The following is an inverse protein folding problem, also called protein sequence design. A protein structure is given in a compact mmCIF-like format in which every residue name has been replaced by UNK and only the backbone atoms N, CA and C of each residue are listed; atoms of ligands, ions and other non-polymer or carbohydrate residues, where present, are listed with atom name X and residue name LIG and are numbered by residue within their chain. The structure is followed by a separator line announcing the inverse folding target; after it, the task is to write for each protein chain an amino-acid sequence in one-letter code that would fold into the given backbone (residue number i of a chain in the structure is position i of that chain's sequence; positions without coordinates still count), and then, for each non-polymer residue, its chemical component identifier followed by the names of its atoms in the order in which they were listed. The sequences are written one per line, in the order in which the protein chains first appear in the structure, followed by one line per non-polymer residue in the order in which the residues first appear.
data_IF_987669652674
#
_entry.id   IF_987669652674
#
_cell.length_a   1.000
_cell.length_b   1.000
_cell.length_c   1.000
_cell.angle_alpha   90.00
_cell.angle_beta   90.00
_cell.angle_gamma   90.00
#
_symmetry.space_group_name_H-M   'P 1'
#
loop_
_entity.id
_entity.type
_entity.pdbx_description
1 polymer ?
#
# COMPACT_ATOMS: atom_id res chain seq x y z
N UNK A 1 3.05 18.32 25.58
CA UNK A 1 2.44 19.01 24.33
C UNK A 1 2.69 18.52 22.94
N UNK A 2 1.89 18.43 22.51
CA UNK A 2 1.77 18.42 20.89
C UNK A 2 2.66 19.04 20.45
N UNK A 3 3.97 18.59 19.42
CA UNK A 3 4.70 19.59 19.22
C UNK A 3 3.89 20.45 17.84
N UNK A 4 4.30 21.88 17.85
CA UNK A 4 3.31 22.96 16.86
C UNK A 4 4.05 22.16 15.67
N UNK A 5 3.08 21.96 15.13
CA UNK A 5 3.30 20.96 13.23
C UNK A 5 3.14 22.41 12.30
N UNK A 6 3.38 23.99 12.54
CA UNK A 6 2.42 24.94 12.04
C UNK A 6 3.34 25.05 11.11
N UNK A 7 4.67 25.12 10.69
CA UNK A 7 5.06 25.60 9.60
C UNK A 7 6.04 24.26 8.97
N UNK A 8 6.28 24.11 7.53
CA UNK A 8 7.39 23.20 7.12
C UNK A 8 8.63 22.86 7.81
N UNK A 9 9.29 23.99 8.50
CA UNK A 9 10.71 23.22 8.83
C UNK A 9 10.23 22.54 9.79
N UNK A 10 9.57 22.91 10.74
CA UNK A 10 9.09 22.16 11.77
C UNK A 10 8.53 20.95 11.55
N UNK A 11 7.47 20.60 10.60
CA UNK A 11 7.27 19.90 10.51
C UNK A 11 8.32 18.76 10.02
N UNK A 12 9.53 19.42 9.18
CA UNK A 12 10.71 18.14 8.13
C UNK A 12 11.17 18.01 9.37
N UNK A 13 11.40 18.39 10.51
CA UNK A 13 12.03 18.35 11.53
C UNK A 13 11.70 17.29 12.33
N UNK A 14 10.64 17.33 12.45
CA UNK A 14 9.89 16.47 13.11
C UNK A 14 9.72 14.70 12.76
N UNK A 15 9.06 15.02 11.67
CA UNK A 15 9.12 13.68 10.76
C UNK A 15 10.21 12.84 10.06
N UNK A 16 10.93 13.85 9.85
CA UNK A 16 12.53 13.25 8.93
C UNK A 16 13.76 13.19 9.47
N UNK A 17 14.32 14.87 10.03
CA UNK A 17 14.89 14.45 10.94
C UNK A 17 14.97 14.17 12.06
N UNK A 18 14.22 13.84 12.85
CA UNK A 18 14.09 13.24 14.53
C UNK A 18 13.70 12.05 14.03
N UNK A 19 13.21 11.22 13.28
CA UNK A 19 12.68 9.99 12.60
C UNK A 19 11.72 9.81 13.15
N UNK A 20 10.32 10.92 13.61
CA UNK A 20 9.08 10.51 13.89
C UNK A 20 8.13 9.55 12.46
N UNK A 21 8.71 10.13 11.52
CA UNK A 21 7.92 9.54 10.62
C UNK A 21 6.39 10.29 10.36
N UNK A 22 5.67 9.63 9.04
CA UNK A 22 4.54 10.31 9.44
C UNK A 22 3.34 9.73 10.48
N UNK A 23 3.79 8.20 10.85
CA UNK A 23 2.98 7.47 11.96
C UNK A 23 3.29 8.30 12.90
N UNK A 24 4.26 9.09 13.96
CA UNK A 24 4.53 9.91 14.56
C UNK A 24 3.35 11.13 14.96
N UNK A 25 3.05 11.99 13.97
CA UNK A 25 2.62 13.10 13.34
C UNK A 25 0.89 12.22 13.68
N UNK A 26 0.65 10.96 12.85
CA UNK A 26 -0.80 10.76 13.19
C UNK A 26 -1.15 10.36 14.64
N UNK A 27 -0.27 9.83 15.37
CA UNK A 27 -0.22 9.19 16.54
C UNK A 27 -0.23 10.54 17.42
N UNK A 28 0.49 12.00 17.28
CA UNK A 28 0.15 13.12 17.57
C UNK A 28 -1.18 13.68 17.89
N UNK A 29 -2.19 13.12 17.06
CA UNK A 29 -3.22 13.81 16.99
C UNK A 29 -3.78 14.69 16.09
N UNK A 30 -3.23 15.01 14.85
CA UNK A 30 -3.83 15.76 14.18
C UNK A 30 -4.66 16.03 13.78
N UNK A 31 -5.49 16.78 13.35
CA UNK A 31 -6.98 17.00 12.45
C UNK A 31 -6.86 17.25 11.33
N UNK A 32 -5.89 17.51 10.38
CA UNK A 32 -5.93 18.01 9.14
C UNK A 32 -4.63 17.72 8.81
N UNK A 33 -4.57 17.41 7.74
CA UNK A 33 -3.23 17.00 6.40
C UNK A 33 -2.65 18.12 6.30
N UNK A 34 -1.36 17.93 6.74
CA UNK A 34 -0.48 19.20 6.26
C UNK A 34 0.08 19.56 4.86
N UNK A 35 -0.18 20.46 4.95
CA UNK A 35 0.51 21.60 3.35
C UNK A 35 0.77 20.21 2.81
N UNK A 36 2.27 20.24 2.91
CA UNK A 36 3.31 19.45 2.24
C UNK A 36 3.04 17.61 1.62
N UNK A 37 1.59 17.13 2.30
CA UNK A 37 1.19 16.25 1.83
C UNK A 37 0.39 16.33 1.07
N UNK A 38 -0.50 17.55 1.06
CA UNK A 38 -1.65 17.85 -0.23
C UNK A 38 -1.25 17.23 -1.46
N UNK A 39 -1.21 16.47 -2.54
CA UNK A 39 -0.92 16.41 -3.48
C UNK A 39 -1.37 17.55 -4.69
N UNK A 40 -0.58 17.88 -5.62
CA UNK A 40 -1.32 18.90 -6.57
C UNK A 40 -3.07 18.07 -7.75
N UNK A 41 -3.77 18.89 -7.77
CA UNK A 41 -5.33 18.82 -8.09
C UNK A 41 -5.17 17.68 -9.54
N UNK A 42 -3.78 17.95 -9.81
CA UNK A 42 -3.80 16.83 -11.11
C UNK A 42 -3.60 15.69 -10.64
N UNK A 43 -2.82 15.03 -9.38
CA UNK A 43 -2.66 13.95 -8.90
C UNK A 43 -3.47 13.52 -7.67
N UNK A 44 -4.67 14.86 -7.82
CA UNK A 44 -5.58 13.97 -6.14
C UNK A 44 -6.38 12.40 -6.63
N UNK A 45 -6.32 11.63 -5.88
CA UNK A 45 -7.09 10.60 -6.56
C UNK A 45 -8.48 10.58 -6.53
N UNK A 46 -9.48 10.78 -7.50
CA UNK A 46 -10.44 10.96 -7.30
C UNK A 46 -11.71 9.98 -7.32
N UNK A 47 -11.74 9.80 -5.97
CA UNK A 47 -12.71 7.70 -5.27
C UNK A 47 -13.61 8.56 -6.00
N UNK A 48 -14.45 9.46 -6.36
CA UNK A 48 -16.04 9.38 -7.00
C UNK A 48 -16.21 8.75 -8.19
N UNK A 49 -14.96 9.24 -9.24
CA UNK A 49 -14.45 8.70 -10.15
C UNK A 49 -14.00 7.08 -10.73
N UNK A 50 -13.35 6.59 -9.49
CA UNK A 50 -12.96 5.23 -9.35
C UNK A 50 -13.64 3.79 -10.36
N UNK A 51 -12.87 3.24 -10.75
CA UNK A 51 -13.60 1.99 -12.01
C UNK A 51 -13.01 1.04 -11.09
N UNK A 52 -14.03 0.15 -10.69
CA UNK A 52 -13.66 -1.24 -10.63
C UNK A 52 -12.35 -2.20 -11.38
N UNK A 53 -11.80 -2.71 -10.81
CA UNK A 53 -10.80 -3.38 -12.15
C UNK A 53 -11.65 -4.63 -12.48
N UNK A 54 -11.83 -4.77 -13.67
CA UNK A 54 -12.82 -6.27 -14.14
C UNK A 54 -11.87 -7.33 -14.66
N UNK A 55 -10.68 -7.43 -13.95
CA UNK A 55 -9.94 -8.99 -14.52
C UNK A 55 -10.19 -8.96 -12.72
N UNK A 56 -10.30 -10.33 -12.92
CA UNK A 56 -10.60 -11.42 -11.63
C UNK A 56 -9.08 -11.76 -11.16
N UNK A 57 -8.72 -12.01 -9.80
CA UNK A 57 -7.41 -12.96 -9.72
C UNK A 57 -7.44 -14.21 -10.20
N UNK A 58 -6.10 -14.51 -10.82
CA UNK A 58 -5.78 -15.66 -11.74
C UNK A 58 -5.20 -16.73 -10.66
N UNK A 59 -5.50 -17.89 -10.81
CA UNK A 59 -5.85 -18.66 -10.06
C UNK A 59 -4.41 -19.46 -10.52
N UNK A 60 -3.47 -19.41 -9.43
CA UNK A 60 -2.08 -20.25 -9.73
C UNK A 60 -1.66 -21.86 -9.35
N UNK A 61 -2.96 -22.40 -8.84
CA UNK A 61 -3.17 -23.85 -8.57
C UNK A 61 -3.27 -24.58 -10.18
N UNK A 62 -3.56 -24.29 -10.80
CA UNK A 62 -3.19 -24.72 -12.41
C UNK A 62 -2.23 -24.83 -12.84
N UNK A 63 -1.31 -23.86 -12.58
CA UNK A 63 -0.13 -23.55 -13.46
C UNK A 63 0.82 -24.49 -13.53
N UNK A 64 1.14 -25.91 -12.77
CA UNK A 64 1.59 -26.75 -12.87
C UNK A 64 0.88 -28.02 -13.24
N UNK A 65 -0.18 -27.84 -13.79
CA UNK A 65 -1.20 -28.78 -14.56
C UNK A 65 -1.55 -28.69 -16.12
N UNK A 66 -2.76 -29.42 -16.70
CA UNK A 66 -3.16 -29.27 -17.49
C UNK A 66 -3.77 -28.29 -18.46
N UNK A 67 -3.90 -27.17 -17.30
CA UNK A 67 -4.07 -25.84 -17.77
C UNK A 67 -2.89 -24.87 -17.68
N UNK A 68 -1.76 -25.49 -17.73
CA UNK A 68 -0.49 -24.67 -17.61
C UNK A 68 -0.93 -23.42 -19.05
N UNK A 69 -0.75 -23.69 -19.82
CA UNK A 69 -1.03 -22.53 -21.14
C UNK A 69 -2.62 -21.39 -20.93
N UNK A 70 -3.55 -22.00 -20.65
CA UNK A 70 -4.63 -20.95 -20.09
C UNK A 70 -4.44 -19.76 -18.80
N UNK A 71 -3.75 -20.36 -17.89
CA UNK A 71 -2.75 -19.76 -16.68
C UNK A 71 -1.61 -18.79 -16.99
N UNK A 72 -1.11 -19.29 -17.75
CA UNK A 72 0.22 -18.28 -18.88
C UNK A 72 -0.56 -17.49 -19.09
N UNK A 73 -1.64 -17.64 -20.71
CA UNK A 73 -2.56 -16.43 -20.92
C UNK A 73 -3.31 -15.72 -20.64
N UNK A 74 -3.53 -16.09 -19.16
CA UNK A 74 -3.83 -15.29 -18.12
C UNK A 74 -3.20 -13.86 -17.47
N UNK A 75 -2.31 -14.65 -17.58
CA UNK A 75 -0.46 -13.10 -17.01
C UNK A 75 -0.23 -12.44 -18.04
N UNK A 76 -0.45 -13.18 -19.10
CA UNK A 76 -0.05 -12.04 -20.47
C UNK A 76 -1.14 -11.17 -20.52
N UNK A 77 -2.36 -11.75 -21.19
CA UNK A 77 -2.93 -10.48 -21.53
C UNK A 77 -3.01 -9.47 -20.50
N UNK A 78 -3.27 -9.62 -18.90
CA UNK A 78 -3.35 -9.16 -17.51
C UNK A 78 -1.80 -8.39 -17.46
N UNK A 79 -0.92 -8.70 -17.67
CA UNK A 79 0.11 -7.76 -18.24
C UNK A 79 0.30 -6.99 -18.91
N UNK A 80 -0.15 -7.39 -20.37
CA UNK A 80 -0.70 -6.53 -21.91
C UNK A 80 -1.58 -5.64 -21.71
N UNK A 81 -2.43 -5.72 -21.16
CA UNK A 81 -3.91 -5.03 -20.92
C UNK A 81 -3.68 -3.72 -19.59
N UNK A 82 -3.42 -4.15 -18.49
CA UNK A 82 -3.30 -3.14 -17.22
C UNK A 82 -1.68 -3.89 -16.91
N UNK A 83 -0.88 -4.18 -16.98
CA UNK A 83 0.56 -3.95 -16.39
C UNK A 83 0.15 -4.38 -14.89
N UNK A 84 -0.73 -5.07 -14.37
CA UNK A 84 -0.90 -5.29 -13.13
C UNK A 84 -1.96 -6.42 -13.13
N UNK A 85 -1.88 -7.41 -12.25
CA UNK A 85 -2.94 -8.39 -11.80
C UNK A 85 -3.12 -9.13 -10.56
N UNK A 86 -3.88 -9.66 -10.27
CA UNK A 86 -3.50 -10.22 -8.16
C UNK A 86 -3.99 -11.79 -8.59
N UNK A 87 -3.20 -12.62 -7.44
CA UNK A 87 -3.03 -14.18 -7.85
C UNK A 87 -3.36 -14.36 -6.72
N UNK A 88 -4.19 -15.74 -6.54
CA UNK A 88 -4.98 -16.64 -5.48
C UNK A 88 -4.24 -18.02 -5.82
N UNK A 89 -4.00 -18.72 -4.89
CA UNK A 89 -3.45 -20.22 -4.61
C UNK A 89 -1.89 -20.29 -5.05
N UNK A 90 -1.40 -19.28 -5.06
CA UNK A 90 -0.05 -19.28 -5.14
C UNK A 90 1.68 -19.91 -4.50
N UNK A 91 0.55 -20.76 -3.46
CA UNK A 91 1.29 -21.93 -2.86
C UNK A 91 2.04 -21.20 -1.94
N UNK A 92 1.92 -20.31 -1.30
CA UNK A 92 2.51 -19.28 -0.48
C UNK A 92 1.55 -19.58 0.99
N UNK A 93 1.91 -20.35 1.96
CA UNK A 93 1.07 -20.47 3.30
C UNK A 93 0.26 -18.88 3.99
N UNK A 94 -1.10 -19.01 3.93
CA UNK A 94 -1.58 -17.79 4.58
C UNK A 94 -1.02 -17.36 6.15
N UNK A 95 -0.80 -18.05 6.51
CA UNK A 95 0.17 -17.86 8.51
C UNK A 95 0.96 -17.39 8.45
N UNK A 96 1.95 -17.60 6.93
CA UNK A 96 3.07 -17.02 6.22
C UNK A 96 3.04 -15.51 6.63
N UNK A 97 2.08 -15.14 5.54
CA UNK A 97 1.64 -13.66 5.10
C UNK A 97 1.03 -12.85 6.35
N UNK A 98 0.30 -13.11 7.39
CA UNK A 98 -0.41 -12.93 8.56
C UNK A 98 1.12 -12.69 9.23
N UNK A 99 1.66 -13.40 9.40
CA UNK A 99 3.03 -13.07 10.51
C UNK A 99 3.75 -11.92 10.11
N UNK A 100 4.04 -12.35 8.50
CA UNK A 100 4.33 -10.82 8.12
C UNK A 100 3.67 -9.56 8.22
N UNK A 101 2.65 -9.58 8.33
CA UNK A 101 1.95 -8.30 8.73
C UNK A 101 1.99 -8.10 10.19
N UNK A 102 1.92 -8.96 10.67
CA UNK A 102 2.18 -8.83 12.28
C UNK A 102 3.25 -8.33 12.14
N UNK A 103 4.42 -8.90 11.79
CA UNK A 103 5.75 -8.13 11.95
C UNK A 103 5.89 -6.91 11.58
N UNK A 104 5.46 -6.47 11.04
CA UNK A 104 5.58 -4.99 9.82
C UNK A 104 4.63 -4.25 11.31
N UNK A 105 3.60 -4.53 11.40
CA UNK A 105 3.40 -4.15 12.46
C UNK A 105 3.56 -3.80 13.92
N UNK A 106 4.58 -4.55 14.51
CA UNK A 106 5.14 -4.70 15.42
C UNK A 106 6.10 -3.77 15.53
N UNK A 107 7.13 -4.08 14.67
CA UNK A 107 8.32 -2.66 13.89
C UNK A 107 7.95 -1.62 14.33
N UNK A 108 6.62 -1.44 13.21
CA UNK A 108 6.27 0.12 13.20
C UNK A 108 5.70 0.76 14.34
N UNK A 109 5.08 -0.19 15.49
CA UNK A 109 4.62 0.10 16.79
C UNK A 109 5.69 0.06 17.91
N UNK A 110 6.95 0.31 17.93
CA UNK A 110 7.96 0.45 18.53
C UNK A 110 8.22 1.87 18.60
N UNK A 111 8.42 2.17 20.35
CA UNK A 111 8.93 3.58 20.45
C UNK A 111 9.97 4.62 19.05
N UNK A 112 9.64 5.18 18.80
CA UNK A 112 10.15 6.08 18.19
C UNK A 112 11.72 6.61 18.78
#
# INVERSE_FOLDING_TARGET
MAPSIDNESSLFNFVVRDGNGVKGIVDSGISKVPQAYIQPPAEQIDKNNATKCLFPPIDLSRLDGPDHDEVVNQIVRAAETLGFFQVINHGIPVQLLESLEQTVHNFFGLPS
#
